data_IF_915309131581
#
_entry.id   IF_915309131581
#
_cell.length_a   1.000
_cell.length_b   1.000
_cell.length_c   1.000
_cell.angle_alpha   90.00
_cell.angle_beta   90.00
_cell.angle_gamma   90.00
#
_symmetry.space_group_name_H-M   'P 1'
#
loop_
_entity.id
_entity.type
_entity.pdbx_description
1 polymer ?
#
# COMPACT_ATOMS: atom_id res chain seq x y z
N UNK A 1 7.30 -42.35 18.12
CA UNK A 1 7.72 -40.45 17.67
C UNK A 1 7.77 -40.59 16.19
N UNK A 2 6.92 -40.18 15.35
CA UNK A 2 7.39 -39.98 13.96
C UNK A 2 8.23 -38.58 14.14
N UNK A 3 9.25 -38.61 13.23
CA UNK A 3 9.83 -37.61 12.86
C UNK A 3 9.46 -36.19 12.59
N UNK A 4 9.63 -35.01 12.50
CA UNK A 4 8.73 -33.82 11.83
C UNK A 4 8.76 -34.09 10.14
N UNK A 5 9.71 -34.34 10.03
CA UNK A 5 9.62 -34.89 8.50
C UNK A 5 9.05 -36.06 7.69
N UNK A 6 8.50 -37.02 8.37
CA UNK A 6 7.61 -37.98 7.71
C UNK A 6 5.95 -37.52 8.04
N UNK A 7 5.52 -36.47 8.80
CA UNK A 7 4.40 -35.67 8.78
C UNK A 7 4.42 -35.24 7.56
N UNK A 8 5.40 -33.98 7.29
CA UNK A 8 5.01 -33.12 6.13
C UNK A 8 5.02 -33.92 5.17
N UNK A 9 5.83 -35.05 4.60
CA UNK A 9 5.78 -35.93 3.60
C UNK A 9 4.11 -36.62 3.35
N UNK A 10 3.58 -37.01 4.52
CA UNK A 10 2.66 -38.22 4.90
C UNK A 10 1.20 -36.86 4.16
N UNK A 11 1.47 -35.42 4.26
CA UNK A 11 0.42 -34.57 3.97
C UNK A 11 0.64 -34.72 2.35
N UNK A 12 1.94 -34.19 2.15
CA UNK A 12 1.77 -34.18 0.73
C UNK A 12 1.20 -35.55 -0.41
N UNK A 13 1.36 -36.43 0.53
CA UNK A 13 1.28 -37.84 0.10
C UNK A 13 -0.16 -38.16 -0.47
N UNK A 14 -1.19 -37.66 1.01
CA UNK A 14 -2.44 -37.56 1.05
C UNK A 14 -3.03 -36.61 0.21
N UNK A 15 -2.48 -35.51 -0.46
CA UNK A 15 -2.91 -34.86 -1.43
C UNK A 15 -2.64 -34.94 -2.44
N UNK A 16 -2.10 -35.84 -2.95
CA UNK A 16 -1.58 -36.49 -4.32
C UNK A 16 -2.59 -37.86 -4.69
N UNK A 17 -3.10 -38.62 -3.28
CA UNK A 17 -3.74 -39.69 -3.20
C UNK A 17 -4.97 -39.30 -3.80
N UNK A 18 -5.68 -37.90 -4.03
CA UNK A 18 -7.24 -37.97 -4.14
C UNK A 18 -7.26 -37.28 -5.49
N UNK A 19 -6.24 -37.02 -6.17
CA UNK A 19 -6.33 -36.68 -7.78
C UNK A 19 -6.23 -37.34 -9.07
N UNK A 20 -6.91 -37.75 -9.98
CA UNK A 20 -6.62 -38.42 -10.70
C UNK A 20 -5.09 -38.21 -11.14
N UNK A 21 -4.41 -39.04 -11.45
CA UNK A 21 -2.91 -38.82 -12.08
C UNK A 21 -3.17 -39.05 -13.46
N UNK A 22 -3.46 -38.53 -14.29
CA UNK A 22 -2.96 -37.43 -15.55
C UNK A 22 -1.49 -37.21 -14.90
N UNK A 23 -0.25 -37.64 -14.29
CA UNK A 23 0.91 -37.12 -14.15
C UNK A 23 1.37 -35.66 -15.62
N UNK A 24 0.15 -35.32 -16.31
CA UNK A 24 1.43 -34.17 -17.10
C UNK A 24 2.68 -34.54 -16.55
N UNK A 25 3.54 -34.35 -17.60
CA UNK A 25 4.76 -34.03 -17.28
C UNK A 25 5.22 -32.76 -16.84
N UNK A 26 6.06 -32.24 -16.04
CA UNK A 26 5.98 -31.34 -15.42
C UNK A 26 6.19 -29.74 -16.31
N UNK A 27 5.21 -29.06 -16.81
CA UNK A 27 6.20 -28.36 -17.84
C UNK A 27 6.47 -26.92 -17.23
N UNK A 28 7.49 -26.41 -17.42
CA UNK A 28 8.18 -25.18 -16.94
C UNK A 28 7.52 -23.90 -17.35
N UNK A 29 7.36 -23.17 -15.91
CA UNK A 29 6.57 -22.06 -16.53
C UNK A 29 7.58 -21.05 -17.60
N UNK A 30 6.60 -20.41 -18.45
CA UNK A 30 7.08 -19.66 -19.72
C UNK A 30 8.08 -18.27 -18.76
N UNK A 31 9.31 -18.20 -19.12
CA UNK A 31 10.32 -17.08 -18.57
C UNK A 31 9.63 -15.66 -18.39
N UNK A 32 8.55 -15.07 -19.35
CA UNK A 32 7.94 -14.13 -19.56
C UNK A 32 6.70 -14.16 -18.41
N UNK A 33 6.68 -14.93 -17.90
CA UNK A 33 5.59 -14.82 -16.22
C UNK A 33 6.34 -14.93 -15.37
N UNK A 34 7.97 -14.96 -15.23
CA UNK A 34 8.83 -15.21 -13.68
C UNK A 34 8.92 -13.68 -13.72
N UNK A 35 8.31 -13.09 -12.56
CA UNK A 35 8.70 -11.28 -12.25
C UNK A 35 10.02 -11.16 -12.27
N UNK A 36 10.03 -10.05 -12.81
CA UNK A 36 11.96 -9.25 -12.19
C UNK A 36 11.98 -9.43 -10.74
N UNK A 37 13.23 -9.69 -10.31
CA UNK A 37 13.54 -9.66 -8.74
C UNK A 37 14.89 -8.86 -8.89
N UNK A 38 14.86 -7.43 -8.28
CA UNK A 38 16.06 -6.86 -8.14
C UNK A 38 16.14 -6.22 -7.39
N UNK A 39 17.29 -5.10 -6.98
CA UNK A 39 17.42 -3.88 -5.63
C UNK A 39 16.40 -2.15 -6.08
N UNK A 40 15.66 -2.25 -7.00
CA UNK A 40 15.39 -1.34 -7.46
C UNK A 40 13.87 -1.45 -7.68
N UNK A 41 12.64 -1.02 -7.23
CA UNK A 41 11.92 -1.41 -6.91
C UNK A 41 10.71 0.18 -7.33
N UNK A 42 9.65 -0.04 -8.78
CA UNK A 42 8.88 0.60 -8.97
C UNK A 42 7.50 0.34 -8.55
N UNK A 43 6.34 0.92 -7.70
CA UNK A 43 5.45 0.93 -6.83
C UNK A 43 4.27 1.84 -7.57
N UNK A 44 3.58 1.53 -7.77
CA UNK A 44 1.96 2.18 -7.92
C UNK A 44 1.54 2.67 -6.55
N UNK A 45 0.86 3.49 -5.89
CA UNK A 45 0.29 3.94 -5.11
C UNK A 45 -0.96 4.77 -5.80
N UNK A 46 -1.81 5.07 -4.93
CA UNK A 46 -2.98 6.15 -4.82
C UNK A 46 -2.75 6.49 -3.23
N UNK A 47 -2.89 7.95 -4.23
CA UNK A 47 -2.81 9.07 -3.30
C UNK A 47 -3.98 9.30 -2.06
N UNK A 48 -3.26 9.81 -0.80
CA UNK A 48 -4.67 9.83 0.15
C UNK A 48 -4.22 8.73 1.03
N UNK A 49 -4.87 8.64 2.48
CA UNK A 49 -6.07 9.40 2.69
C UNK A 49 -5.55 10.96 3.42
N UNK A 50 -3.97 11.30 3.73
CA UNK A 50 -3.96 12.20 4.35
C UNK A 50 -3.01 13.12 3.43
N UNK A 51 -3.39 14.01 2.89
CA UNK A 51 -2.59 14.36 1.68
C UNK A 51 -2.12 15.88 1.87
N UNK A 52 -1.80 16.81 0.88
CA UNK A 52 -1.66 18.06 1.08
C UNK A 52 -2.78 18.63 0.32
N UNK A 53 -3.25 19.59 1.18
CA UNK A 53 -2.71 20.95 1.60
C UNK A 53 -2.83 20.24 3.48
N UNK A 54 -3.76 19.90 3.57
CA UNK A 54 -3.90 19.68 4.94
C UNK A 54 -3.14 19.14 5.60
N UNK A 55 -2.20 17.90 5.58
CA UNK A 55 -1.40 17.53 6.28
C UNK A 55 0.15 17.43 5.65
N UNK A 56 0.58 17.36 4.50
CA UNK A 56 1.76 17.61 3.97
C UNK A 56 1.55 19.45 3.13
N UNK A 57 3.11 19.92 2.90
CA UNK A 57 3.09 20.76 2.06
C UNK A 57 3.12 20.44 0.50
N UNK A 58 2.52 20.74 -0.81
CA UNK A 58 2.73 20.44 -2.00
C UNK A 58 3.92 19.89 -2.46
N UNK A 59 4.80 20.60 -2.21
CA UNK A 59 6.08 20.73 -2.48
C UNK A 59 6.76 19.48 -2.24
N UNK A 60 6.63 19.18 -0.87
CA UNK A 60 6.84 17.56 -0.08
C UNK A 60 6.30 16.30 -0.73
N UNK A 61 4.39 16.55 -1.52
CA UNK A 61 4.13 15.52 -2.23
C UNK A 61 5.25 15.46 -3.36
N UNK A 62 5.52 16.49 -4.41
CA UNK A 62 5.97 16.20 -5.71
C UNK A 62 7.75 15.55 -5.16
N UNK A 63 7.98 16.15 -4.06
CA UNK A 63 9.60 15.70 -3.85
C UNK A 63 8.92 14.31 -3.40
N UNK A 64 8.39 13.31 -2.60
CA UNK A 64 7.99 12.69 -2.32
C UNK A 64 7.91 11.43 -3.65
N UNK A 65 7.40 11.84 -4.80
CA UNK A 65 7.01 11.07 -6.22
C UNK A 65 8.25 10.81 -6.80
N UNK A 66 8.93 12.04 -6.71
CA UNK A 66 10.44 12.24 -7.07
C UNK A 66 11.70 11.95 -6.84
N UNK A 67 11.79 11.22 -5.66
CA UNK A 67 12.70 10.67 -4.76
C UNK A 67 12.92 8.97 -4.80
N UNK A 68 13.91 8.75 -4.77
CA UNK A 68 14.57 7.28 -4.39
C UNK A 68 14.52 6.66 -2.54
N UNK A 69 13.84 6.25 -2.09
CA UNK A 69 13.57 5.52 -0.74
C UNK A 69 13.88 4.04 -0.69
N UNK A 70 14.90 4.41 0.14
CA UNK A 70 15.88 3.66 0.93
C UNK A 70 15.15 2.75 1.78
N UNK A 71 15.09 0.99 1.14
CA UNK A 71 14.35 0.49 2.81
C UNK A 71 15.46 0.21 3.70
N UNK A 72 14.75 0.71 4.75
CA UNK A 72 15.71 0.47 6.14
C UNK A 72 16.02 -0.88 6.77
N UNK A 73 17.25 -1.22 7.23
CA UNK A 73 17.86 -2.28 7.95
C UNK A 73 16.68 -3.08 9.23
N UNK A 74 15.80 -1.66 10.31
CA UNK A 74 14.93 -2.50 10.74
C UNK A 74 13.71 -1.93 10.05
N UNK A 75 13.19 -2.92 9.23
CA UNK A 75 11.68 -3.68 8.35
C UNK A 75 12.10 -4.77 9.02
N UNK A 76 10.57 -5.38 8.71
CA UNK A 76 9.93 -6.33 9.26
C UNK A 76 8.56 -6.57 8.80
N UNK A 77 7.87 -8.00 9.21
CA UNK A 77 6.28 -7.91 8.47
C UNK A 77 5.58 -7.11 9.09
N UNK A 78 5.67 -6.49 9.67
CA UNK A 78 4.80 -5.51 10.20
C UNK A 78 4.54 -4.19 9.67
N UNK A 79 6.17 -3.94 9.84
CA UNK A 79 6.13 -2.11 8.63
C UNK A 79 7.34 -2.78 8.18
N UNK A 80 7.55 -1.97 6.76
CA UNK A 80 8.95 -1.62 6.07
C UNK A 80 9.07 -0.01 6.25
N UNK A 81 10.19 0.37 6.96
CA UNK A 81 10.59 1.56 7.51
C UNK A 81 11.73 2.04 6.05
N UNK A 82 11.15 3.05 5.77
CA UNK A 82 12.02 3.69 4.40
C UNK A 82 12.81 5.24 4.97
N UNK A 83 13.60 5.33 4.66
CA UNK A 83 14.96 6.24 4.34
C UNK A 83 14.76 7.51 2.88
N UNK A 84 14.63 8.03 3.57
CA UNK A 84 14.18 9.25 2.37
C UNK A 84 14.43 11.08 2.74
N UNK A 85 13.84 11.84 1.95
CA UNK A 85 13.56 13.62 1.95
C UNK A 85 12.93 13.55 3.47
N UNK A 86 13.16 14.39 4.40
CA UNK A 86 12.45 14.61 5.41
C UNK A 86 11.02 15.33 5.13
N UNK A 87 9.93 14.82 5.83
CA UNK A 87 8.45 15.95 5.18
C UNK A 87 8.67 17.03 5.54
N UNK A 88 7.68 18.09 4.83
CA UNK A 88 7.57 19.52 5.15
C UNK A 88 6.11 19.38 5.40
N UNK A 89 5.51 19.72 6.66
CA UNK A 89 4.48 19.50 7.28
C UNK A 89 4.06 20.69 7.01
N UNK A 90 2.37 20.80 6.84
CA UNK A 90 1.39 21.67 6.44
C UNK A 90 0.70 22.32 7.85
N UNK A 91 0.75 21.45 8.93
CA UNK A 91 0.45 21.39 10.10
C UNK A 91 1.07 22.53 11.15
N UNK A 92 1.81 24.01 11.22
CA UNK A 92 2.68 24.38 11.77
C UNK A 92 2.59 24.57 13.14
N UNK A 93 1.21 23.90 13.70
CA UNK A 93 0.70 24.12 15.34
C UNK A 93 1.04 22.43 15.94
N UNK A 94 1.43 21.66 15.41
CA UNK A 94 2.13 20.18 15.70
C UNK A 94 0.66 19.20 15.35
N UNK A 95 0.48 18.09 15.57
CA UNK A 95 -0.95 17.36 14.70
C UNK A 95 -1.82 17.28 15.81
N UNK A 96 -2.27 15.83 16.24
CA UNK A 96 -3.05 15.85 17.11
C UNK A 96 -2.96 16.21 18.89
N UNK A 97 -3.89 16.79 19.54
CA UNK A 97 -3.22 17.27 20.82
C UNK A 97 -1.63 18.08 21.11
N UNK A 98 -1.49 18.49 20.17
CA UNK A 98 -0.34 19.46 19.90
C UNK A 98 1.16 18.55 19.75
N UNK A 99 0.78 17.17 19.68
CA UNK A 99 2.03 15.98 19.35
C UNK A 99 2.48 16.75 17.92
N UNK A 100 3.32 15.94 17.71
CA UNK A 100 3.89 15.90 16.51
C UNK A 100 3.47 15.86 15.16
N UNK A 101 3.34 16.40 13.62
CA UNK A 101 2.74 17.35 13.03
C UNK A 101 2.23 15.63 12.16
N UNK A 102 2.86 14.76 12.32
CA UNK A 102 2.39 13.34 11.67
C UNK A 102 1.18 12.52 12.41
N UNK A 103 0.65 13.24 13.93
CA UNK A 103 -0.14 12.69 14.62
C UNK A 103 -1.58 12.91 14.05
N UNK A 104 -2.58 12.10 14.16
CA UNK A 104 -3.83 12.36 13.75
C UNK A 104 -4.46 11.66 14.51
N UNK A 105 -6.17 11.34 14.90
CA UNK A 105 -6.75 11.16 15.84
C UNK A 105 -6.53 9.39 15.52
N UNK A 106 -6.80 8.47 16.04
CA UNK A 106 -6.72 6.61 15.77
C UNK A 106 -8.13 6.49 14.29
N UNK A 107 -7.42 6.16 13.06
CA UNK A 107 -8.30 5.77 12.05
C UNK A 107 -7.56 4.27 11.82
N UNK A 108 -8.54 4.09 11.02
CA UNK A 108 -8.07 2.77 10.63
C UNK A 108 -7.25 2.52 9.02
N UNK A 109 -6.21 1.90 8.87
CA UNK A 109 -5.07 1.84 7.86
C UNK A 109 -5.65 0.48 7.17
N UNK A 110 -5.38 0.91 5.67
CA UNK A 110 -4.94 0.37 4.91
C UNK A 110 -4.06 -0.61 4.25
N UNK A 111 -4.15 -2.01 4.31
CA UNK A 111 -2.80 -2.45 3.96
C UNK A 111 -2.10 -1.84 2.61
N UNK A 112 -0.94 -1.63 2.98
CA UNK A 112 0.17 -0.93 2.00
C UNK A 112 -0.24 0.67 2.25
N UNK A 113 -0.72 0.64 3.17
CA UNK A 113 -0.72 2.56 3.39
C UNK A 113 0.60 2.86 3.93
N UNK A 114 0.93 3.78 3.68
CA UNK A 114 2.80 3.96 3.95
C UNK A 114 2.36 5.27 4.99
N UNK A 115 2.75 4.90 6.21
CA UNK A 115 2.67 5.97 7.64
C UNK A 115 3.80 6.62 7.79
N UNK A 116 3.37 7.78 8.35
CA UNK A 116 4.69 8.57 8.87
C UNK A 116 4.98 8.33 10.22
N UNK A 117 5.70 7.93 10.87
CA UNK A 117 5.97 7.87 12.27
C UNK A 117 7.45 8.67 12.15
N UNK A 118 6.31 10.14 13.08
CA UNK A 118 7.01 11.31 12.90
C UNK A 118 7.56 11.34 12.00
N UNK A 119 8.74 12.06 11.11
CA UNK A 119 9.31 12.19 9.83
C UNK A 119 9.62 10.69 9.46
N UNK A 120 9.65 9.14 9.77
CA UNK A 120 9.79 8.36 8.87
C UNK A 120 8.71 7.59 8.14
N UNK A 121 8.52 7.85 6.56
CA UNK A 121 8.11 6.95 6.38
C UNK A 121 7.82 5.15 6.57
N UNK A 122 7.19 4.46 6.77
CA UNK A 122 6.90 3.15 7.07
C UNK A 122 5.50 2.36 6.31
N UNK A 123 5.91 1.45 5.30
CA UNK A 123 5.00 0.62 4.65
C UNK A 123 3.90 -0.24 5.48
N UNK A 124 3.12 0.04 5.95
CA UNK A 124 2.46 -1.07 6.70
C UNK A 124 2.07 -2.57 5.37
N UNK A 125 2.38 -3.50 5.96
CA UNK A 125 2.62 -4.91 5.52
C UNK A 125 0.93 -5.70 6.06
N UNK A 126 0.77 -6.64 5.20
CA UNK A 126 -0.51 -7.82 6.19
C UNK A 126 -0.72 -8.14 7.41
N UNK A 127 0.66 -7.88 8.23
CA UNK A 127 0.59 -8.15 9.54
C UNK A 127 0.58 -6.82 10.53
N UNK A 128 0.45 -5.62 9.72
CA UNK A 128 0.73 -4.28 10.47
C UNK A 128 -0.13 -4.30 11.25
N UNK A 129 -0.06 -2.89 11.86
CA UNK A 129 -1.65 -2.31 12.35
C UNK A 129 -2.52 -2.17 11.31
N UNK A 130 -3.96 -2.21 11.90
CA UNK A 130 -4.81 -1.82 11.10
C UNK A 130 -5.55 -0.60 11.65
N UNK A 131 -4.84 -0.25 12.83
CA UNK A 131 -5.27 1.10 13.66
C UNK A 131 -4.30 1.81 14.01
N UNK A 132 -4.48 2.80 13.85
CA UNK A 132 -3.22 4.29 14.37
C UNK A 132 -3.40 5.81 14.37
N UNK A 133 -2.44 6.11 14.94
CA UNK A 133 -2.80 7.87 14.70
C UNK A 133 -1.60 8.35 13.93
N UNK A 134 -1.37 8.26 12.84
CA UNK A 134 -0.34 8.91 11.90
C UNK A 134 -0.77 8.80 10.26
N UNK A 135 -0.39 10.28 9.57
CA UNK A 135 -1.02 10.22 8.55
C UNK A 135 -0.63 9.36 7.48
N UNK A 136 -1.18 9.14 6.55
CA UNK A 136 -0.88 8.10 5.37
C UNK A 136 -1.18 8.91 3.99
N UNK A 137 -0.31 9.51 3.76
CA UNK A 137 0.07 10.55 2.34
C UNK A 137 -0.42 9.65 1.27
N UNK A 138 0.27 8.40 1.02
CA UNK A 138 -0.19 7.23 -0.47
C UNK A 138 -0.66 5.85 0.67
N UNK A 139 -0.85 4.90 -0.24
CA UNK A 139 -1.23 3.80 -0.44
C UNK A 139 -0.76 3.00 -1.52
N UNK A 140 -0.53 1.72 -1.22
CA UNK A 140 0.02 0.93 -2.38
C UNK A 140 -1.13 0.37 -3.07
N UNK A 141 -1.40 0.18 -4.39
CA UNK A 141 -2.26 -0.63 -5.01
C UNK A 141 -2.34 -1.98 -4.66
N UNK A 142 -3.65 -2.70 -5.10
CA UNK A 142 -3.87 -3.88 -4.43
C UNK A 142 -2.38 -5.12 -5.21
N UNK A 143 -2.61 -4.99 -6.56
CA UNK A 143 -1.79 -5.11 -7.80
C UNK A 143 -0.47 -5.48 -7.13
N UNK A 144 -0.09 -4.29 -6.41
CA UNK A 144 1.81 -3.72 -6.19
C UNK A 144 1.97 -4.80 -4.78
N UNK A 145 1.04 -5.04 -3.91
CA UNK A 145 1.42 -5.44 -3.16
C UNK A 145 2.41 -7.02 -2.20
N UNK A 146 2.46 -7.64 -3.54
CA UNK A 146 3.09 -8.46 -3.76
C UNK A 146 4.64 -8.64 -3.43
N UNK A 147 4.96 -7.45 -4.34
CA UNK A 147 6.37 -6.59 -4.32
C UNK A 147 7.34 -6.10 -2.75
N UNK A 148 6.11 -5.97 -2.00
CA UNK A 148 5.80 -5.10 -0.92
C UNK A 148 7.12 -6.74 0.35
N UNK A 149 6.56 -7.53 -0.01
CA UNK A 149 6.78 -9.03 0.16
C UNK A 149 8.54 -9.53 -0.16
N UNK A 150 8.96 -8.62 -0.81
CA UNK A 150 10.01 -9.11 -2.10
C UNK A 150 11.53 -8.25 -1.52
N UNK A 151 11.23 -7.26 -0.60
CA UNK A 151 11.71 -5.94 -0.02
C UNK A 151 12.61 -6.70 1.01
N UNK A 152 14.12 -6.02 0.68
CA UNK A 152 14.83 -5.77 1.22
C UNK A 152 15.94 -4.74 1.83
N UNK A 153 16.32 -5.33 3.26
CA UNK A 153 17.56 -4.14 3.53
C UNK A 153 18.44 -3.37 1.91
N UNK A 154 18.57 -2.13 2.21
CA UNK A 154 19.48 -1.69 0.89
C UNK A 154 18.62 -1.38 -0.44
N UNK A 155 17.50 -2.24 -0.60
CA UNK A 155 16.88 -1.79 -2.14
C UNK A 155 15.67 -0.48 -1.59
N UNK A 156 16.41 -0.06 -3.39
CA UNK A 156 15.29 1.23 -3.50
C UNK A 156 13.87 1.02 -4.25
N UNK A 157 13.36 1.75 -3.68
CA UNK A 157 11.38 2.41 -4.33
C UNK A 157 11.53 3.66 -4.50
N UNK A 158 10.88 3.48 -5.88
CA UNK A 158 10.19 4.62 -6.35
C UNK A 158 8.67 4.49 -6.97
N UNK A 159 8.65 5.77 -6.11
CA UNK A 159 6.78 5.27 -5.93
C UNK A 159 6.24 5.94 -7.44
N UNK A 160 4.82 6.10 -7.94
CA UNK A 160 4.23 6.35 -9.06
C UNK A 160 3.07 6.36 -8.53
N UNK A 161 2.27 7.73 -9.10
CA UNK A 161 0.73 7.88 -8.98
C UNK A 161 -0.15 6.72 -9.84
N UNK A 162 -0.64 6.49 -9.34
CA UNK A 162 -1.77 5.87 -10.49
C UNK A 162 -3.26 6.21 -10.32
N UNK A 163 -4.25 6.14 -10.70
CA UNK A 163 -5.72 6.40 -10.57
C UNK A 163 -6.33 4.77 -9.98
N UNK A 164 -7.90 4.54 -9.26
CA UNK A 164 -7.94 4.00 -9.08
C UNK A 164 -8.42 2.58 -10.48
N UNK A 165 -9.02 3.32 -11.55
CA UNK A 165 -8.80 2.79 -12.64
C UNK A 165 -8.07 2.15 -13.30
N UNK A 166 -6.73 2.76 -13.50
CA UNK A 166 -5.25 2.02 -13.35
C UNK A 166 -4.94 0.84 -12.35
N UNK A 167 -5.23 1.31 -11.08
CA UNK A 167 -5.05 0.11 -10.06
C UNK A 167 -6.19 -1.06 -10.57
N UNK A 168 -7.20 -0.69 -10.76
CA UNK A 168 -8.20 -1.95 -10.83
C UNK A 168 -7.81 -2.78 -12.30
N UNK A 169 -6.92 -1.85 -13.45
CA UNK A 169 -6.82 -2.44 -14.70
C UNK A 169 -5.63 -3.27 -14.38
N UNK A 170 -4.30 -3.03 -13.63
CA UNK A 170 -4.01 -3.92 -12.78
C UNK A 170 -3.70 -5.32 -12.51
N UNK A 171 -4.83 -5.01 -11.48
CA UNK A 171 -5.49 -6.46 -10.60
C UNK A 171 -6.05 -7.33 -11.62
N UNK A 172 -6.90 -7.10 -12.67
CA UNK A 172 -7.44 -7.83 -13.64
C UNK A 172 -6.64 -7.98 -14.44
N UNK A 173 -5.56 -7.66 -14.98
CA UNK A 173 -4.44 -7.92 -15.41
C UNK A 173 -3.66 -9.23 -14.79
N UNK A 174 -3.58 -9.25 -13.42
CA UNK A 174 -2.70 -10.03 -12.73
C UNK A 174 -3.58 -11.39 -12.80
N UNK A 175 -4.46 -11.29 -12.48
CA UNK A 175 -5.60 -12.16 -12.50
C UNK A 175 -5.76 -12.93 -14.04
N UNK A 176 -6.11 -12.33 -14.82
CA UNK A 176 -5.75 -13.02 -16.12
C UNK A 176 -4.69 -13.68 -16.29
N UNK A 177 -3.56 -13.06 -15.49
CA UNK A 177 -2.06 -13.71 -16.43
C UNK A 177 -1.96 -14.85 -15.10
N UNK A 178 -2.56 -14.81 -14.16
CA UNK A 178 -2.35 -16.13 -13.44
C UNK A 178 -3.14 -17.44 -13.80
N UNK A 179 -4.81 -16.87 -13.88
CA UNK A 179 -5.55 -18.05 -14.33
C UNK A 179 -5.58 -18.53 -15.95
N UNK A 180 -4.71 -17.80 -16.59
CA UNK A 180 -4.51 -18.53 -17.91
C UNK A 180 -2.88 -18.73 -18.31
N UNK A 181 -1.74 -18.73 -17.08
CA UNK A 181 -0.51 -18.79 -17.15
C UNK A 181 -0.05 -18.50 -18.53
N UNK A 182 -0.74 -17.50 -19.23
CA UNK A 182 -0.34 -16.61 -20.06
C UNK A 182 -0.01 -14.90 -19.75
N UNK A 183 1.01 -14.29 -20.61
CA UNK A 183 1.19 -12.92 -20.24
C UNK A 183 -0.30 -12.20 -20.91
N UNK A 184 -0.99 -11.83 -20.01
CA UNK A 184 -1.99 -10.55 -20.68
C UNK A 184 -1.34 -9.52 -21.52
N UNK A 185 -2.01 -9.17 -22.72
CA UNK A 185 -1.39 -7.99 -23.63
C UNK A 185 -1.51 -7.01 -22.60
N UNK A 186 -0.51 -5.57 -22.28
CA UNK A 186 -1.34 -4.27 -21.46
C UNK A 186 -2.15 -3.95 -22.71
N UNK A 187 -3.50 -3.64 -22.31
CA UNK A 187 -3.89 -2.60 -23.26
C UNK A 187 -3.91 -1.06 -22.37
N UNK A 188 -3.66 -0.76 -21.90
CA UNK A 188 -2.81 0.70 -21.37
C UNK A 188 -1.56 1.13 -20.81
N UNK A 189 -0.46 0.90 -21.80
CA UNK A 189 0.93 1.85 -20.68
C UNK A 189 0.04 2.78 -19.69
N UNK A 190 0.70 2.57 -18.39
CA UNK A 190 -0.15 3.18 -17.54
C UNK A 190 0.64 4.97 -17.68
N UNK A 191 -0.27 5.45 -18.11
CA UNK A 191 0.07 7.13 -18.48
C UNK A 191 0.08 7.42 -16.65
N UNK A 192 1.55 8.09 -16.58
CA UNK A 192 1.74 8.84 -15.11
C UNK A 192 1.03 10.23 -14.85
N UNK A 193 -0.22 9.32 -14.37
CA UNK A 193 -1.49 10.18 -13.63
C UNK A 193 -0.48 11.25 -12.87
N UNK A 194 -0.95 12.51 -13.44
CA UNK A 194 -0.83 13.86 -12.38
C UNK A 194 -1.51 13.28 -11.24
N UNK A 195 -0.42 13.74 -9.87
CA UNK A 195 -0.64 13.75 -8.35
C UNK A 195 -2.01 13.93 -8.69
N UNK A 196 -3.02 13.53 -8.30
CA UNK A 196 -4.52 13.77 -7.73
C UNK A 196 -4.01 14.86 -7.11
N UNK A 197 -4.74 16.36 -7.04
CA UNK A 197 -4.52 17.56 -6.18
C UNK A 197 -5.05 16.97 -4.76
N UNK A 198 -6.42 16.28 -4.49
CA UNK A 198 -7.05 16.16 -3.75
C UNK A 198 -7.48 14.81 -3.00
N UNK A 199 -7.13 14.46 -2.12
CA UNK A 199 -7.53 12.65 -1.68
C UNK A 199 -8.74 13.05 -0.96
N UNK A 200 -9.50 13.83 -0.96
CA UNK A 200 -11.05 14.13 -0.97
C UNK A 200 -11.89 13.69 -1.48
N UNK A 201 -12.59 12.46 -1.57
CA UNK A 201 -13.64 12.21 -2.63
C UNK A 201 -14.92 13.28 -2.33
N UNK A 202 -15.24 13.43 -1.40
CA UNK A 202 -16.62 13.93 -1.16
C UNK A 202 -16.67 14.66 0.18
N UNK A 203 -17.36 15.77 0.23
CA UNK A 203 -17.10 16.62 1.36
C UNK A 203 -19.22 16.52 1.61
N UNK A 204 -19.33 15.90 2.88
CA UNK A 204 -20.73 16.68 3.59
C UNK A 204 -20.52 17.51 4.73
N UNK A 205 -20.74 18.62 4.32
CA UNK A 205 -21.20 19.74 5.27
C UNK A 205 -22.32 19.70 6.85
N UNK A 206 -21.82 19.60 7.83
CA UNK A 206 -22.97 19.64 9.17
C UNK A 206 -24.22 20.30 8.62
N UNK A 207 -24.81 19.71 9.48
CA UNK A 207 -26.53 20.11 9.53
C UNK A 207 -26.78 19.65 10.80
N UNK A 208 -27.72 20.11 11.27
CA UNK A 208 -28.91 20.42 13.05
C UNK A 208 -28.72 18.37 12.98
N UNK A 209 -29.01 17.85 12.71
CA UNK A 209 -29.24 16.41 12.33
C UNK A 209 -28.41 15.61 12.14
N UNK A 210 -26.52 15.76 11.56
CA UNK A 210 -25.57 14.87 11.15
C UNK A 210 -24.63 16.03 11.09
N UNK A 211 -23.51 15.44 11.68
CA UNK A 211 -22.22 16.19 11.75
C UNK A 211 -21.39 16.20 10.36
N UNK A 212 -20.19 16.71 10.74
CA UNK A 212 -19.58 17.03 8.89
C UNK A 212 -19.15 15.60 8.96
N UNK A 213 -18.85 15.19 7.33
CA UNK A 213 -18.28 13.85 6.99
C UNK A 213 -17.41 14.51 5.73
N UNK A 214 -16.09 13.58 5.93
CA UNK A 214 -15.03 13.81 4.70
C UNK A 214 -14.83 12.57 4.23
N UNK A 215 -14.97 11.70 2.99
CA UNK A 215 -14.59 10.79 2.46
C UNK A 215 -13.42 11.07 2.13
N UNK A 216 -12.52 10.07 2.20
CA UNK A 216 -11.20 10.08 1.78
C UNK A 216 -10.74 8.99 0.94
N UNK A 217 -9.86 9.14 0.39
CA UNK A 217 -9.46 8.14 -0.80
C UNK A 217 -8.47 6.86 0.06
N UNK A 218 -8.53 5.93 0.10
CA UNK A 218 -7.87 5.07 1.26
C UNK A 218 -7.37 4.02 0.07
N UNK A 219 -6.46 3.59 -0.99
CA UNK A 219 -6.01 2.81 -1.82
C UNK A 219 -7.45 2.54 -2.94
N UNK A 220 -7.22 1.83 -3.23
CA UNK A 220 -7.82 1.36 -4.48
C UNK A 220 -9.28 0.49 -3.95
N UNK A 221 -9.31 -0.19 -2.47
CA UNK A 221 -10.26 -1.30 -2.10
C UNK A 221 -10.55 -0.14 -0.62
N UNK A 222 -10.25 1.17 -0.35
CA UNK A 222 -10.88 1.66 1.02
C UNK A 222 -11.39 2.84 0.89
N UNK A 223 -11.73 3.21 1.46
CA UNK A 223 -12.22 4.79 1.45
C UNK A 223 -11.96 5.11 3.35
N UNK A 224 -11.52 6.28 3.66
CA UNK A 224 -11.54 7.07 5.06
C UNK A 224 -13.01 7.51 5.23
N UNK A 225 -13.71 7.49 5.86
CA UNK A 225 -14.46 8.18 6.34
C UNK A 225 -14.33 8.84 7.96
N UNK A 226 -14.12 9.92 7.87
CA UNK A 226 -14.15 11.03 9.07
C UNK A 226 -15.44 11.74 9.60
N UNK A 227 -15.81 11.72 10.89
CA UNK A 227 -17.15 12.51 11.21
C UNK A 227 -16.87 13.05 12.40
N UNK A 228 -17.23 14.97 11.74
CA UNK A 228 -16.61 15.96 12.66
C UNK A 228 -15.88 16.67 12.45
N UNK A 229 -15.55 17.25 13.34
CA UNK A 229 -14.37 18.45 13.06
C UNK A 229 -12.81 17.70 13.65
N UNK A 230 -12.87 16.47 13.92
CA UNK A 230 -11.59 15.51 14.40
C UNK A 230 -10.88 16.09 15.74
N UNK A 231 -11.65 17.20 16.34
CA UNK A 231 -11.89 17.43 17.70
C UNK A 231 -12.28 16.73 18.86
N UNK A 232 -11.34 15.88 19.58
CA UNK A 232 -11.31 15.72 21.09
C UNK A 232 -12.29 16.24 22.12
N UNK A 233 -13.57 16.22 21.62
CA UNK A 233 -14.72 16.21 22.96
C UNK A 233 -14.44 15.29 23.97
N UNK A 234 -14.47 16.27 25.43
CA UNK A 234 -14.49 15.66 26.27
C UNK A 234 -15.43 15.92 27.01
#
# INVERSE_FOLDING_TARGET
>A
TLSSSSAASDVYKRQADGLPLAIAEPEALATALIPGYGKEWKIGVLYGPHGAPDFFKAEYIEEFFTSSWKVHFNSNRLGIRLTGPTPSWARENGGEAGLHPSNVHDCEYAIGAINFTGDFPVILAKDGPSLGGFVCPVTIAKAELWKIGQLKADDTISFYPISVEQANALERQQIQTLQNFAKAEMTHEAEIVAVQAESILALREATPDAPKAVYRQAGDSYILLEYGDNVLDL
#
